data_IF_428008863733
#
_entry.id   IF_428008863733
#
_cell.length_a   1.000
_cell.length_b   1.000
_cell.length_c   1.000
_cell.angle_alpha   90.00
_cell.angle_beta   90.00
_cell.angle_gamma   90.00
#
_symmetry.space_group_name_H-M   'P 1'
#
loop_
_entity.id
_entity.type
_entity.pdbx_description
1 polymer ?
#
# COMPACT_ATOMS: atom_id res chain seq x y z
N UNK A 1 -0.03 -31.33 0.79
CA UNK A 1 0.29 -30.02 1.60
C UNK A 1 -0.62 -29.99 2.29
N UNK A 2 -0.61 -30.17 4.00
CA UNK A 2 -1.47 -29.55 4.77
C UNK A 2 -1.70 -28.29 4.75
N UNK A 3 -3.32 -28.28 4.98
CA UNK A 3 -4.18 -27.10 4.81
C UNK A 3 -4.05 -26.17 5.73
N UNK A 4 -3.57 -26.45 6.96
CA UNK A 4 -3.91 -26.27 8.47
C UNK A 4 -2.76 -24.95 8.87
N UNK A 5 -1.92 -24.04 8.51
CA UNK A 5 -1.28 -22.90 9.37
C UNK A 5 -2.26 -21.56 9.05
N UNK A 6 -1.52 -20.96 10.11
CA UNK A 6 -2.12 -19.22 9.28
C UNK A 6 -1.03 -18.97 8.02
N UNK A 7 -0.14 -19.48 7.79
CA UNK A 7 0.84 -19.70 7.10
C UNK A 7 0.38 -19.72 5.35
N UNK A 8 -0.56 -20.40 5.28
CA UNK A 8 -1.32 -21.26 4.25
C UNK A 8 -1.90 -19.89 3.15
N UNK A 9 -2.90 -19.11 4.59
CA UNK A 9 -3.61 -17.89 3.65
C UNK A 9 -3.12 -17.01 3.67
N UNK A 10 -1.87 -16.71 4.05
CA UNK A 10 -1.54 -15.53 4.19
C UNK A 10 -0.44 -15.88 2.66
N UNK A 11 0.41 -16.45 2.63
CA UNK A 11 1.22 -17.21 1.17
C UNK A 11 0.46 -17.21 0.22
N UNK A 12 -1.06 -18.03 0.30
CA UNK A 12 -1.72 -18.23 -0.90
C UNK A 12 -1.97 -16.71 -1.42
N UNK A 13 -2.59 -15.59 -0.19
CA UNK A 13 -2.65 -14.58 -1.30
C UNK A 13 -1.67 -13.38 -1.73
N UNK A 14 0.16 -13.86 -1.12
CA UNK A 14 1.46 -13.13 -1.37
C UNK A 14 1.73 -13.92 -2.42
N UNK A 15 1.48 -15.32 -2.92
CA UNK A 15 2.16 -15.63 -4.04
C UNK A 15 1.42 -15.29 -5.31
N UNK A 16 -0.24 -14.77 -5.19
CA UNK A 16 -1.06 -15.03 -6.11
C UNK A 16 -0.69 -13.75 -6.66
N UNK A 17 -0.40 -12.52 -5.70
CA UNK A 17 0.05 -11.49 -6.12
C UNK A 17 1.35 -11.39 -7.15
N UNK A 18 2.44 -12.14 -6.37
CA UNK A 18 3.37 -12.47 -7.30
C UNK A 18 3.34 -13.19 -8.47
N UNK A 19 2.84 -13.75 -8.25
CA UNK A 19 2.86 -14.46 -9.96
C UNK A 19 1.86 -14.12 -11.02
N UNK A 20 0.52 -13.48 -10.54
CA UNK A 20 -0.26 -12.47 -11.46
C UNK A 20 -0.74 -11.54 -11.02
N UNK A 21 -0.36 -10.80 -9.39
CA UNK A 21 -0.84 -9.27 -9.51
C UNK A 21 0.17 -8.49 -10.49
N UNK A 22 1.80 -8.86 -10.69
CA UNK A 22 2.48 -7.62 -11.22
C UNK A 22 3.22 -7.01 -9.64
N UNK A 23 3.55 -8.00 -8.40
CA UNK A 23 3.66 -7.66 -7.59
C UNK A 23 5.60 -8.31 -7.31
N UNK A 24 6.45 -7.54 -6.69
CA UNK A 24 7.55 -8.25 -6.45
C UNK A 24 8.02 -8.67 -5.04
N UNK A 25 8.28 -9.66 -4.33
CA UNK A 25 8.51 -9.47 -3.27
C UNK A 25 9.23 -8.30 -2.26
N UNK A 26 9.59 -8.00 -0.90
CA UNK A 26 9.99 -6.46 -0.65
C UNK A 26 11.22 -7.55 0.15
N UNK A 27 11.56 -6.68 0.94
CA UNK A 27 12.57 -7.20 2.39
C UNK A 27 11.65 -6.05 2.98
N UNK A 28 11.58 -6.90 4.17
CA UNK A 28 10.78 -5.48 5.42
C UNK A 28 11.60 -5.32 6.13
N UNK A 29 12.92 -5.72 6.22
CA UNK A 29 14.41 -4.89 7.17
C UNK A 29 14.61 -3.73 5.84
N UNK A 30 14.23 -3.32 5.03
CA UNK A 30 14.41 -2.16 4.47
C UNK A 30 13.32 -0.62 4.91
N UNK A 31 11.99 -1.47 5.62
CA UNK A 31 11.00 -0.59 6.55
C UNK A 31 12.15 0.63 7.18
N UNK A 32 11.59 1.73 7.14
CA UNK A 32 12.08 2.58 8.06
C UNK A 32 11.07 3.42 8.71
N UNK A 33 10.62 2.53 10.16
CA UNK A 33 9.48 2.98 10.63
C UNK A 33 9.92 5.09 10.90
N UNK A 34 10.90 5.28 10.83
CA UNK A 34 10.74 7.08 10.81
C UNK A 34 10.61 7.85 9.85
N UNK A 35 10.76 6.91 8.73
CA UNK A 35 10.01 7.65 7.57
C UNK A 35 8.82 7.25 7.09
N UNK A 36 8.70 6.14 7.30
CA UNK A 36 7.22 5.66 7.13
C UNK A 36 7.12 4.79 5.44
N UNK A 37 8.28 4.61 4.86
CA UNK A 37 8.51 3.98 3.74
C UNK A 37 9.66 3.23 3.48
N UNK A 38 9.99 2.78 2.42
CA UNK A 38 11.13 2.22 1.73
C UNK A 38 11.86 3.04 0.94
N UNK A 39 12.82 3.89 1.56
CA UNK A 39 13.93 4.80 0.81
C UNK A 39 14.88 4.36 -0.28
N UNK A 40 15.72 3.28 -0.04
CA UNK A 40 15.98 2.73 -1.19
C UNK A 40 15.46 2.48 -2.47
N UNK A 41 14.16 2.13 -2.00
CA UNK A 41 13.28 1.58 -3.51
C UNK A 41 12.69 3.10 -4.00
N UNK A 42 12.27 3.53 -3.20
CA UNK A 42 11.76 5.55 -3.78
C UNK A 42 13.42 5.85 -4.82
N UNK A 43 14.86 5.66 -3.72
CA UNK A 43 15.90 5.98 -5.17
C UNK A 43 15.71 5.70 -6.09
N UNK A 44 15.43 4.10 -6.19
CA UNK A 44 15.82 3.29 -6.81
C UNK A 44 14.70 3.92 -8.35
N UNK A 45 13.24 3.73 -8.05
CA UNK A 45 12.27 3.93 -8.86
C UNK A 45 12.34 5.68 -9.56
N UNK A 46 13.61 6.76 -8.81
CA UNK A 46 13.49 7.83 -9.37
C UNK A 46 14.58 7.53 -10.08
N UNK A 47 15.58 7.23 -10.33
CA UNK A 47 16.52 6.80 -11.02
C UNK A 47 16.44 6.61 -11.67
N UNK A 48 16.05 5.50 -12.16
CA UNK A 48 15.58 4.51 -13.17
C UNK A 48 14.49 5.08 -14.51
N UNK A 49 13.58 5.72 -13.38
CA UNK A 49 12.25 6.52 -14.00
C UNK A 49 12.85 7.76 -14.82
N UNK A 50 13.55 8.35 -13.87
CA UNK A 50 13.49 10.14 -13.96
C UNK A 50 15.16 10.32 -14.29
N UNK A 51 16.24 9.69 -14.80
CA UNK A 51 17.34 9.95 -14.59
C UNK A 51 18.08 11.15 -14.84
N UNK A 52 17.45 12.12 -15.73
CA UNK A 52 18.07 13.20 -16.34
C UNK A 52 17.44 14.14 -14.95
N UNK A 53 16.09 14.07 -14.41
CA UNK A 53 15.99 14.45 -13.12
C UNK A 53 16.87 14.35 -11.86
N UNK A 54 17.35 13.29 -11.84
CA UNK A 54 17.92 12.92 -10.65
C UNK A 54 19.45 13.43 -11.04
N UNK A 55 20.25 13.52 -12.46
CA UNK A 55 21.52 14.03 -12.25
C UNK A 55 21.37 15.48 -12.34
N UNK A 56 20.15 16.50 -12.27
CA UNK A 56 20.06 17.79 -12.29
C UNK A 56 20.19 17.88 -10.43
N UNK A 57 19.64 16.97 -10.10
CA UNK A 57 19.16 17.29 -8.26
C UNK A 57 20.37 17.05 -7.64
N UNK A 58 21.63 15.89 -8.10
CA UNK A 58 22.72 15.48 -7.52
C UNK A 58 23.72 16.75 -8.02
N UNK A 59 23.60 17.46 -8.82
CA UNK A 59 24.46 18.85 -9.08
C UNK A 59 24.14 19.61 -8.41
N UNK A 60 22.96 19.56 -7.55
CA UNK A 60 22.73 20.42 -6.43
C UNK A 60 23.29 20.08 -5.27
N UNK A 61 22.70 18.79 -4.54
CA UNK A 61 22.57 18.53 -3.77
C UNK A 61 24.43 18.04 -3.49
N UNK A 62 25.12 17.43 -4.56
CA UNK A 62 26.59 16.89 -4.37
C UNK A 62 26.20 15.18 -3.89
N UNK A 63 27.06 14.95 -3.01
CA UNK A 63 26.74 13.80 -2.37
C UNK A 63 25.78 12.85 -0.85
N UNK A 64 25.37 14.33 -0.69
CA UNK A 64 24.30 14.45 0.03
C UNK A 64 22.59 14.21 -0.76
N UNK A 65 22.74 14.20 -2.20
CA UNK A 65 21.43 14.16 -2.78
C UNK A 65 20.41 12.91 -2.57
N UNK A 66 20.86 12.05 -2.10
CA UNK A 66 19.73 10.27 -1.67
C UNK A 66 18.75 11.12 -0.73
N UNK A 67 19.95 11.67 0.79
CA UNK A 67 19.87 12.03 1.49
C UNK A 67 17.90 13.15 1.45
N UNK A 68 18.89 14.14 0.98
CA UNK A 68 18.18 15.22 0.41
C UNK A 68 16.92 15.05 -0.19
N UNK A 69 16.89 14.75 -1.22
CA UNK A 69 15.64 14.02 -2.19
C UNK A 69 14.38 13.38 -0.74
N UNK A 70 15.29 12.08 -0.17
CA UNK A 70 14.31 11.19 0.43
C UNK A 70 13.43 12.38 2.15
N UNK A 71 14.47 13.30 2.35
CA UNK A 71 13.62 14.42 3.72
C UNK A 71 12.81 15.57 2.60
N UNK A 72 12.96 15.97 1.46
CA UNK A 72 12.04 15.90 1.15
C UNK A 72 10.94 15.46 0.67
N UNK A 73 10.76 14.43 0.12
CA UNK A 73 9.50 13.34 -0.05
C UNK A 73 8.88 13.37 1.02
N UNK A 74 9.23 12.94 2.20
CA UNK A 74 9.24 12.78 3.88
C UNK A 74 8.35 14.00 4.45
N UNK A 75 8.23 15.55 3.82
CA UNK A 75 7.87 16.76 4.04
C UNK A 75 6.39 16.63 3.56
N UNK A 76 6.76 16.28 1.88
CA UNK A 76 5.62 16.35 1.05
C UNK A 76 4.34 15.44 1.21
N UNK A 77 5.05 14.30 1.98
CA UNK A 77 3.70 13.26 2.06
C UNK A 77 3.77 14.00 3.63
N UNK A 78 4.12 14.10 4.42
CA UNK A 78 3.75 15.06 5.55
C UNK A 78 2.80 15.97 5.60
N UNK A 79 3.13 16.97 4.77
CA UNK A 79 1.72 17.80 3.99
C UNK A 79 1.19 17.84 3.54
N UNK A 80 1.29 17.45 2.24
CA UNK A 80 0.10 17.13 1.37
C UNK A 80 -0.55 15.46 1.25
N UNK A 81 -0.25 14.28 1.90
CA UNK A 81 -0.19 12.78 2.12
C UNK A 81 -0.15 12.18 0.75
N UNK A 82 0.11 10.98 0.61
CA UNK A 82 0.33 9.98 -0.40
C UNK A 82 -0.59 9.84 -1.34
N UNK A 83 -1.38 10.07 -1.25
CA UNK A 83 -2.24 10.38 -2.26
C UNK A 83 -2.33 11.26 -3.32
N UNK A 84 -2.14 12.39 -2.41
CA UNK A 84 -1.75 13.82 -3.51
C UNK A 84 -0.13 13.51 -3.89
N UNK A 85 1.18 13.61 -3.25
CA UNK A 85 2.11 12.80 -3.83
C UNK A 85 2.06 11.68 -5.10
N UNK A 86 1.41 11.13 -4.71
CA UNK A 86 1.52 10.11 -5.89
C UNK A 86 1.00 10.23 -7.29
N UNK A 87 0.03 11.05 -7.32
CA UNK A 87 -0.47 11.44 -8.22
C UNK A 87 0.01 13.03 -9.14
N UNK A 88 0.71 13.72 -7.86
CA UNK A 88 1.23 15.01 -8.86
C UNK A 88 2.90 15.21 -8.39
N UNK A 89 3.61 13.96 -7.85
CA UNK A 89 4.73 14.36 -7.57
C UNK A 89 5.14 15.07 -6.00
N UNK A 90 6.67 15.42 -6.24
CA UNK A 90 6.99 16.56 -5.67
C UNK A 90 7.88 17.88 -6.51
N UNK A 91 8.86 18.85 -6.16
CA UNK A 91 9.62 19.48 -6.48
C UNK A 91 10.57 20.06 -5.16
N UNK A 92 12.04 19.47 -5.35
CA UNK A 92 12.83 19.78 -4.95
C UNK A 92 13.91 20.75 -5.97
N UNK A 93 14.48 21.91 -5.09
CA UNK A 93 14.96 22.96 -6.12
C UNK A 93 14.53 23.15 -7.31
N UNK A 94 13.36 23.00 -7.57
CA UNK A 94 12.95 23.55 -9.05
C UNK A 94 12.83 22.34 -9.73
N UNK A 95 13.08 21.01 -9.38
CA UNK A 95 13.58 19.64 -10.16
C UNK A 95 11.85 19.08 -9.82
N UNK A 96 11.15 18.69 -10.64
CA UNK A 96 10.15 17.78 -10.28
C UNK A 96 9.84 16.63 -10.30
N UNK A 97 9.71 15.80 -9.48
CA UNK A 97 9.97 14.21 -9.88
C UNK A 97 8.27 13.65 -9.51
N UNK A 98 8.08 12.43 -10.46
CA UNK A 98 6.91 12.07 -10.28
C UNK A 98 7.22 10.80 -9.20
N UNK A 99 6.42 10.40 -8.36
CA UNK A 99 5.72 9.24 -7.36
C UNK A 99 5.35 7.95 -8.28
N UNK A 100 4.61 8.04 -9.34
CA UNK A 100 3.86 6.81 -10.15
C UNK A 100 3.88 7.45 -11.48
N UNK A 101 3.70 6.66 -12.53
CA UNK A 101 3.16 6.83 -13.75
C UNK A 101 1.44 5.92 -13.48
N UNK A 102 0.62 6.68 -14.31
CA UNK A 102 -0.46 5.91 -14.76
C UNK A 102 -0.85 5.55 -16.06
N UNK A 103 -1.28 4.42 -16.66
CA UNK A 103 -1.79 4.25 -17.51
C UNK A 103 -2.18 5.10 -18.21
N UNK A 104 -1.66 5.55 -19.45
CA UNK A 104 -2.40 6.20 -20.59
C UNK A 104 -3.79 5.84 -21.48
N UNK A 105 -4.79 6.76 -21.11
CA UNK A 105 -6.17 6.40 -21.60
C UNK A 105 -6.16 6.00 -23.15
N UNK A 106 -4.91 6.02 -24.14
CA UNK A 106 -4.59 5.49 -25.14
C UNK A 106 -3.31 4.86 -24.98
N UNK A 107 -3.07 3.81 -26.05
CA UNK A 107 -1.81 2.92 -25.94
C UNK A 107 -1.03 3.65 -27.13
N UNK A 108 -1.03 5.28 -27.46
CA UNK A 108 -0.68 5.89 -28.59
C UNK A 108 0.30 6.71 -28.26
N UNK A 109 0.71 6.46 -27.03
CA UNK A 109 2.31 6.84 -26.55
C UNK A 109 2.85 5.62 -25.44
N UNK A 110 3.77 5.32 -26.46
CA UNK A 110 4.58 4.37 -26.15
C UNK A 110 5.71 4.89 -25.32
N UNK A 111 5.71 5.96 -24.65
CA UNK A 111 6.83 6.55 -23.51
C UNK A 111 5.70 6.19 -22.44
N UNK A 112 4.63 6.85 -22.33
CA UNK A 112 3.83 6.79 -21.50
C UNK A 112 3.89 5.43 -20.85
N UNK A 113 4.29 4.59 -21.81
CA UNK A 113 3.21 3.08 -21.47
C UNK A 113 4.77 2.52 -20.82
N UNK A 114 6.43 2.72 -21.22
CA UNK A 114 7.28 2.89 -20.69
C UNK A 114 8.06 3.22 -19.04
N UNK A 115 7.19 4.02 -18.82
CA UNK A 115 7.01 4.85 -17.61
C UNK A 115 6.44 4.05 -16.78
N UNK A 116 5.24 3.86 -17.03
CA UNK A 116 3.69 3.18 -16.41
C UNK A 116 4.55 1.20 -15.53
N UNK A 117 5.02 0.74 -16.87
CA UNK A 117 6.00 -0.32 -16.27
C UNK A 117 7.09 -0.30 -15.56
N UNK A 118 7.51 0.98 -15.37
CA UNK A 118 8.57 1.21 -14.20
C UNK A 118 8.21 1.30 -12.89
N UNK A 119 6.73 1.39 -12.95
CA UNK A 119 6.32 1.49 -11.01
C UNK A 119 6.44 0.05 -10.77
N UNK A 120 6.90 0.11 -9.98
CA UNK A 120 7.36 -1.10 -8.91
C UNK A 120 6.31 -1.17 -7.95
N UNK A 121 5.28 -2.60 -7.42
CA UNK A 121 4.81 -2.78 -6.95
C UNK A 121 5.54 -3.78 -5.90
N UNK A 122 5.13 -3.51 -4.77
CA UNK A 122 5.72 -4.89 -3.90
C UNK A 122 5.28 -5.13 -2.73
N UNK A 123 5.27 -6.61 -2.42
CA UNK A 123 4.09 -7.51 -1.14
C UNK A 123 5.47 -7.60 -0.17
N UNK A 124 5.20 -7.14 1.07
CA UNK A 124 5.85 -7.69 2.06
C UNK A 124 5.13 -8.34 3.25
N UNK A 125 5.93 -9.49 3.72
CA UNK A 125 5.52 -10.03 5.16
C UNK A 125 6.03 -9.34 6.36
N UNK A 126 5.10 -9.47 7.30
CA UNK A 126 5.51 -9.19 8.57
C UNK A 126 6.69 -7.88 9.23
N UNK A 127 5.45 -6.91 8.81
CA UNK A 127 6.57 -5.18 8.47
C UNK A 127 6.66 -4.69 10.03
N UNK A 128 7.62 -4.84 11.01
CA UNK A 128 7.93 -4.03 12.03
C UNK A 128 7.81 -2.76 12.01
N UNK A 129 6.63 -1.77 12.35
CA UNK A 129 6.71 -0.78 11.60
C UNK A 129 6.82 0.15 12.65
N UNK A 130 6.91 -0.04 14.35
CA UNK A 130 7.41 0.81 14.95
C UNK A 130 8.89 0.75 15.92
N UNK A 131 9.51 1.85 16.47
CA UNK A 131 10.61 1.98 16.91
C UNK A 131 10.15 1.52 18.60
N UNK A 132 9.08 1.67 19.26
CA UNK A 132 8.92 1.40 20.43
C UNK A 132 8.32 0.45 20.91
N UNK A 133 7.88 -0.57 20.01
CA UNK A 133 7.18 -2.19 19.82
C UNK A 133 7.55 -2.90 19.13
N UNK A 134 7.61 -4.47 19.16
CA UNK A 134 8.03 -5.07 18.39
C UNK A 134 6.39 -5.65 17.70
N UNK A 135 6.08 -4.59 17.45
CA UNK A 135 4.38 -5.42 16.93
C UNK A 135 4.83 -5.41 15.02
N UNK A 136 4.80 -6.19 14.71
CA UNK A 136 4.13 -6.91 13.68
C UNK A 136 3.10 -6.70 12.28
N UNK A 137 2.77 -6.06 11.68
CA UNK A 137 1.71 -6.26 10.24
C UNK A 137 2.02 -7.55 9.59
N UNK A 138 0.90 -8.09 9.51
CA UNK A 138 0.91 -9.53 8.48
C UNK A 138 1.34 -9.21 7.26
N UNK A 139 0.84 -8.55 6.10
CA UNK A 139 1.07 -7.94 5.20
C UNK A 139 0.75 -6.30 4.82
N UNK A 140 2.13 -5.92 4.27
CA UNK A 140 2.45 -4.34 3.44
C UNK A 140 2.20 -4.36 1.62
N UNK A 141 1.30 -3.38 0.93
CA UNK A 141 1.76 -3.26 -0.11
C UNK A 141 2.30 -2.05 -0.50
N UNK A 142 3.18 -1.90 -1.18
CA UNK A 142 4.05 -0.15 -1.99
C UNK A 142 3.87 -0.35 -3.27
N UNK A 143 4.12 0.92 -3.86
CA UNK A 143 4.45 1.22 -5.18
C UNK A 143 5.75 2.21 -5.00
N UNK A 144 6.84 2.01 -5.52
CA UNK A 144 7.58 2.70 -5.34
C UNK A 144 8.32 3.46 -4.43
N UNK A 145 8.27 2.09 -3.20
CA UNK A 145 8.89 2.31 -2.08
C UNK A 145 7.41 3.37 -0.93
N UNK A 146 6.39 4.27 -1.81
CA UNK A 146 5.28 4.19 -0.86
C UNK A 146 4.26 3.09 -0.42
N UNK A 147 4.01 3.27 1.54
CA UNK A 147 3.01 2.07 1.29
C UNK A 147 2.32 2.95 0.96
N UNK A 148 1.04 1.97 0.54
CA UNK A 148 -0.31 1.81 0.06
C UNK A 148 -1.95 1.14 0.47
N UNK A 149 -1.24 0.17 1.32
CA UNK A 149 -2.35 -0.75 1.77
C UNK A 149 -1.78 -1.58 2.90
N UNK A 150 -2.16 -1.98 4.10
CA UNK A 150 -2.12 -2.65 5.19
C UNK A 150 -3.10 -3.85 5.32
N UNK A 151 -2.73 -4.84 5.50
CA UNK A 151 -3.47 -6.49 5.72
C UNK A 151 -3.72 -6.87 6.97
N UNK A 152 -4.02 -7.26 7.63
CA UNK A 152 -4.00 -7.94 8.68
C UNK A 152 -5.07 -9.61 8.28
N UNK A 153 -4.49 -10.40 8.50
CA UNK A 153 -5.12 -11.73 7.76
C UNK A 153 -5.34 -12.72 9.12
N UNK A 154 -6.43 -13.33 9.14
CA UNK A 154 -6.72 -14.37 10.11
C UNK A 154 -7.54 -15.40 9.75
N UNK A 155 -7.06 -16.81 10.31
CA UNK A 155 -7.36 -17.71 9.86
C UNK A 155 -8.07 -18.58 11.22
N UNK A 156 -9.33 -18.64 10.33
CA UNK A 156 -10.47 -19.31 11.00
C UNK A 156 -10.26 -21.02 11.47
N UNK A 157 -9.40 -21.45 10.71
CA UNK A 157 -8.66 -22.92 11.67
C UNK A 157 -8.38 -22.35 12.84
N UNK A 158 -7.50 -21.39 13.00
CA UNK A 158 -6.99 -21.42 14.39
C UNK A 158 -8.05 -20.58 15.50
N UNK A 159 -9.16 -20.33 15.16
CA UNK A 159 -10.24 -20.20 16.16
C UNK A 159 -10.41 -18.53 15.77
N UNK A 160 -9.66 -17.77 14.84
CA UNK A 160 -9.39 -16.50 14.59
C UNK A 160 -10.41 -15.74 13.36
N UNK A 161 -11.01 -14.61 13.35
CA UNK A 161 -11.87 -14.41 12.26
C UNK A 161 -11.61 -12.95 12.35
N UNK A 162 -12.01 -12.09 11.19
CA UNK A 162 -11.99 -10.85 10.67
C UNK A 162 -12.20 -9.89 11.59
N UNK A 163 -13.44 -10.36 13.04
CA UNK A 163 -13.44 -9.40 14.08
C UNK A 163 -11.89 -9.67 15.09
N UNK A 164 -11.20 -10.43 15.11
CA UNK A 164 -10.09 -10.45 15.84
C UNK A 164 -9.22 -9.54 15.37
N UNK A 165 -8.82 -9.30 13.89
CA UNK A 165 -8.26 -8.42 13.28
C UNK A 165 -8.88 -7.01 12.91
N UNK A 166 -9.86 -6.56 13.05
CA UNK A 166 -10.92 -5.37 13.39
C UNK A 166 -10.11 -5.00 14.76
N UNK A 167 -10.53 -5.96 15.78
CA UNK A 167 -9.76 -5.29 17.53
C UNK A 167 -8.40 -4.94 17.37
N UNK A 168 -7.40 -5.90 16.95
CA UNK A 168 -6.25 -5.67 16.67
C UNK A 168 -5.85 -4.31 15.91
N UNK A 169 -6.70 -3.96 14.74
CA UNK A 169 -6.53 -2.76 14.63
C UNK A 169 -6.71 -1.33 15.30
N UNK A 170 -7.79 -1.81 16.13
CA UNK A 170 -8.24 -0.72 16.90
C UNK A 170 -7.81 -0.81 18.03
N UNK A 171 -7.09 -1.68 18.49
CA UNK A 171 -5.95 -1.37 19.96
C UNK A 171 -4.81 -1.51 19.74
N UNK A 172 -3.97 -2.11 18.82
CA UNK A 172 -2.47 -2.50 18.97
C UNK A 172 -1.82 -1.61 17.81
N UNK A 173 -2.26 -0.98 16.74
CA UNK A 173 -1.77 -0.12 15.42
C UNK A 173 -2.28 1.02 16.09
N UNK A 174 -1.25 1.91 16.84
CA UNK A 174 -1.73 3.33 17.00
C UNK A 174 -1.50 4.38 15.66
N UNK A 175 -2.62 5.07 15.88
CA UNK A 175 -3.15 6.06 14.47
C UNK A 175 -2.12 7.32 14.89
N UNK A 176 -1.09 7.15 15.67
CA UNK A 176 -0.15 8.33 15.23
C UNK A 176 1.57 7.78 14.81
N UNK A 177 1.35 6.66 14.65
CA UNK A 177 2.51 5.96 14.02
C UNK A 177 2.36 6.14 12.45
N UNK A 178 3.17 6.47 11.63
CA UNK A 178 3.58 6.89 10.23
C UNK A 178 2.80 6.16 9.35
N UNK A 179 2.88 4.99 9.60
CA UNK A 179 2.15 3.94 8.54
C UNK A 179 0.85 4.12 8.82
N UNK A 180 0.24 4.25 9.97
CA UNK A 180 -1.07 4.20 10.31
C UNK A 180 -1.97 5.57 10.29
N UNK A 181 -0.95 6.73 10.54
CA UNK A 181 -1.61 7.92 10.43
C UNK A 181 -2.23 8.32 9.32
N UNK A 182 -3.47 8.73 9.61
CA UNK A 182 -4.40 9.14 8.31
C UNK A 182 -3.87 9.73 7.10
N UNK A 183 -3.45 9.46 5.63
CA UNK A 183 -3.11 10.14 4.67
C UNK A 183 -2.01 10.58 4.45
N UNK A 184 -1.22 10.20 6.00
CA UNK A 184 0.32 10.31 5.77
C UNK A 184 1.04 9.12 4.97
N UNK A 185 0.88 7.86 4.82
CA UNK A 185 1.27 6.77 4.49
C UNK A 185 0.31 6.23 4.03
N UNK A 186 -0.17 5.08 4.44
CA UNK A 186 -0.76 3.98 3.83
C UNK A 186 -1.96 5.25 3.85
N UNK A 187 -3.13 4.33 2.20
CA UNK A 187 -4.50 4.88 2.20
C UNK A 187 -5.36 4.10 2.67
N UNK A 188 -5.34 2.85 2.89
CA UNK A 188 -6.17 2.09 3.42
C UNK A 188 -6.11 0.50 4.32
N UNK A 189 -6.79 0.02 4.98
CA UNK A 189 -6.49 -1.19 5.88
C UNK A 189 -7.42 -2.02 6.19
N UNK A 190 -6.91 -3.34 5.81
CA UNK A 190 -8.16 -4.36 5.22
C UNK A 190 -7.49 -5.20 6.57
N UNK A 191 -9.00 -5.55 7.21
CA UNK A 191 -8.97 -7.06 7.93
C UNK A 191 -9.62 -7.99 7.25
N UNK A 192 -9.34 -9.39 7.09
CA UNK A 192 -9.33 -10.32 6.11
C UNK A 192 -9.44 -11.51 6.96
N UNK A 193 -10.65 -12.15 6.49
CA UNK A 193 -10.16 -13.78 6.75
C UNK A 193 -10.72 -14.95 5.59
N UNK A 194 -11.26 -15.77 5.52
CA UNK A 194 -11.28 -16.52 4.46
C UNK A 194 -12.81 -16.20 4.05
N UNK A 195 -13.47 -15.64 4.69
CA UNK A 195 -14.71 -15.20 3.90
C UNK A 195 -14.81 -14.21 4.16
N UNK A 196 -14.48 -13.06 4.95
CA UNK A 196 -14.81 -11.66 4.97
C UNK A 196 -13.84 -10.89 4.35
N UNK A 197 -14.07 -9.58 4.23
CA UNK A 197 -13.04 -8.54 4.35
C UNK A 197 -13.67 -6.98 4.68
N UNK A 198 -13.08 -6.70 6.00
CA UNK A 198 -13.47 -5.46 6.18
C UNK A 198 -12.12 -4.50 5.63
N UNK A 199 -12.43 -2.78 5.72
CA UNK A 199 -11.41 -2.04 5.33
C UNK A 199 -12.30 -0.66 5.83
N UNK A 200 -10.90 0.29 5.94
CA UNK A 200 -11.11 1.03 6.61
C UNK A 200 -10.17 2.29 6.28
N UNK A 201 -10.56 3.02 5.48
CA UNK A 201 -9.21 4.59 5.19
C UNK A 201 -8.67 5.67 6.09
N UNK A 202 -9.17 5.45 7.70
CA UNK A 202 -8.36 6.25 8.59
C UNK A 202 -9.19 4.96 9.96
N UNK A 203 -7.89 5.07 10.43
CA UNK A 203 -7.97 4.67 12.29
C UNK A 203 -8.10 5.24 12.76
N UNK A 204 -8.62 5.01 14.00
CA UNK A 204 -9.23 5.98 15.07
C UNK A 204 -9.43 5.34 16.39
N UNK A 205 -8.61 4.60 16.16
CA UNK A 205 -8.49 3.31 17.20
C UNK A 205 -9.91 2.62 17.57
N UNK A 206 -10.34 2.83 18.66
CA UNK A 206 -11.70 1.98 19.08
C UNK A 206 -12.92 2.48 18.34
N UNK A 207 -13.33 3.89 17.49
CA UNK A 207 -13.63 4.51 17.06
C UNK A 207 -13.73 4.65 15.52
N UNK A 208 -12.96 3.54 14.90
CA UNK A 208 -12.68 3.62 13.91
C UNK A 208 -13.88 2.94 13.18
N UNK A 209 -14.06 3.26 12.26
CA UNK A 209 -15.22 2.98 10.70
C UNK A 209 -14.70 2.18 10.42
N UNK A 210 -15.49 0.94 10.02
CA UNK A 210 -15.11 0.04 9.46
C UNK A 210 -16.40 -0.71 8.33
N UNK A 211 -16.00 -0.83 7.13
CA UNK A 211 -16.42 -0.49 5.86
C UNK A 211 -16.70 -2.16 5.69
N UNK A 212 -17.94 -3.24 5.41
CA UNK A 212 -17.81 -4.58 4.86
C UNK A 212 -17.69 -4.21 3.45
N UNK A 213 -16.63 -5.22 2.71
CA UNK A 213 -15.73 -4.74 1.26
C UNK A 213 -16.04 -5.66 0.91
N UNK A 214 -17.24 -6.58 1.04
CA UNK A 214 -17.28 -8.10 0.19
C UNK A 214 -18.74 -7.36 -0.86
N UNK A 215 -18.57 -8.63 -1.61
CA UNK A 215 -19.06 -8.70 -3.02
C UNK A 215 -20.49 -8.87 -3.23
N UNK A 216 -21.19 -8.98 -1.81
CA UNK A 216 -22.56 -9.71 -1.42
C UNK A 216 -22.78 -11.09 -1.94
N UNK A 217 -23.80 -11.96 -1.79
CA UNK A 217 -23.87 -12.92 -1.75
C UNK A 217 -25.70 -13.27 -1.75
N UNK A 218 -26.10 -13.44 -3.36
CA UNK A 218 -27.74 -13.90 -3.44
C UNK A 218 -28.74 -12.32 -2.66
N UNK A 219 -28.24 -11.23 -2.72
CA UNK A 219 -29.17 -10.17 -2.34
C UNK A 219 -28.57 -10.28 -0.44
N UNK A 220 -27.64 -10.94 -0.47
CA UNK A 220 -27.37 -10.80 1.58
C UNK A 220 -25.93 -10.21 1.64
N UNK A 221 -25.47 -10.43 2.75
CA UNK A 221 -24.42 -9.88 3.08
C UNK A 221 -22.96 -11.08 2.80
N UNK A 222 -21.82 -10.79 2.86
CA UNK A 222 -20.86 -11.63 2.81
C UNK A 222 -20.58 -11.71 1.43
N UNK A 223 -19.42 -13.27 1.05
CA UNK A 223 -18.89 -13.12 -0.39
C UNK A 223 -19.87 -14.57 -0.92
N UNK A 224 -19.82 -14.64 -1.92
CA UNK A 224 -20.45 -15.56 -2.80
C UNK A 224 -19.21 -16.75 -2.57
N UNK A 225 -19.56 -18.25 -2.62
CA UNK A 225 -18.88 -19.54 -2.53
C UNK A 225 -17.76 -19.10 -3.45
N UNK A 226 -16.33 -19.63 -3.69
CA UNK A 226 -15.38 -19.82 -4.46
C UNK A 226 -14.87 -21.07 -4.84
N UNK A 227 -15.08 -22.07 -5.97
CA UNK A 227 -14.76 -23.70 -5.94
C UNK A 227 -13.49 -23.70 -5.78
N UNK A 228 -12.88 -22.54 -6.32
CA UNK A 228 -11.42 -22.99 -6.70
C UNK A 228 -10.63 -22.48 -5.55
N UNK A 229 -11.21 -21.67 -4.51
CA UNK A 229 -10.53 -20.88 -3.45
C UNK A 229 -11.28 -20.40 -2.59
N UNK A 230 -10.42 -19.17 -1.92
CA UNK A 230 -10.99 -18.56 -0.79
C UNK A 230 -12.31 -17.73 -0.99
N UNK A 231 -12.76 -17.38 -0.38
CA UNK A 231 -14.63 -16.28 -0.60
C UNK A 231 -14.04 -14.75 -1.03
N UNK A 232 -12.73 -14.59 0.01
CA UNK A 232 -11.89 -13.08 -0.05
C UNK A 232 -11.16 -13.14 -0.89
N UNK A 233 -10.94 -14.13 -2.38
CA UNK A 233 -10.08 -14.12 -3.14
C UNK A 233 -9.88 -12.82 -4.17
N UNK A 234 -11.16 -12.77 -4.54
CA UNK A 234 -11.28 -11.52 -5.15
C UNK A 234 -10.37 -10.44 -4.82
N UNK A 235 -10.31 -10.25 -3.60
CA UNK A 235 -9.66 -9.22 -3.33
C UNK A 235 -7.68 -8.88 -3.94
N UNK A 236 -6.63 -10.35 -3.92
CA UNK A 236 -5.99 -9.96 -4.44
C UNK A 236 -5.83 -10.42 -6.10
N UNK A 237 -6.97 -10.92 -6.04
CA UNK A 237 -7.09 -12.16 -7.43
C UNK A 237 -7.57 -10.49 -8.66
N UNK A 238 -8.29 -9.82 -8.34
CA UNK A 238 -9.24 -8.87 -9.40
C UNK A 238 -8.96 -7.54 -8.75
N UNK A 239 -8.39 -7.03 -7.07
CA UNK A 239 -8.81 -5.63 -6.69
C UNK A 239 -7.62 -5.16 -6.76
N UNK A 240 -6.61 -5.89 -5.91
CA UNK A 240 -5.04 -5.94 -6.18
C UNK A 240 -4.13 -5.91 -6.95
N UNK A 241 -4.69 -6.08 -8.24
CA UNK A 241 -3.79 -6.55 -9.21
C UNK A 241 -3.40 -5.14 -9.55
N UNK A 242 -2.02 -4.57 -10.21
CA UNK A 242 -1.18 -4.07 -10.34
C UNK A 242 -1.96 -2.97 -11.32
N UNK A 243 -3.19 -3.49 -12.70
CA UNK A 243 -3.41 -2.97 -13.43
C UNK A 243 -4.73 -1.79 -12.29
N UNK A 244 -5.38 -2.77 -12.10
CA UNK A 244 -6.89 -2.07 -11.20
C UNK A 244 -6.08 -1.38 -9.85
N UNK A 245 -5.35 -1.43 -9.50
CA UNK A 245 -4.82 -1.04 -7.78
C UNK A 245 -3.90 0.65 -8.33
N UNK A 246 -3.60 0.58 -9.30
CA UNK A 246 -2.94 1.61 -10.18
C UNK A 246 -4.29 2.39 -10.92
N UNK A 247 -5.16 2.33 -11.69
CA UNK A 247 -6.34 3.13 -12.36
C UNK A 247 -7.44 3.33 -10.91
N UNK A 248 -7.31 2.92 -9.59
CA UNK A 248 -7.69 3.03 -8.13
C UNK A 248 -7.04 4.37 -8.12
N UNK A 249 -5.86 4.39 -7.40
CA UNK A 249 -5.34 5.45 -7.31
C UNK A 249 -5.30 6.27 -8.33
N UNK A 250 -5.59 6.31 -9.45
CA UNK A 250 -5.54 7.16 -10.33
C UNK A 250 -7.45 8.25 -9.98
N UNK A 251 -8.36 7.40 -9.63
CA UNK A 251 -9.33 7.62 -10.36
C UNK A 251 -10.48 7.96 -9.14
N UNK A 252 -10.69 6.56 -8.73
CA UNK A 252 -11.58 6.33 -7.49
C UNK A 252 -11.09 6.52 -6.12
N UNK A 253 -10.14 7.41 -5.63
CA UNK A 253 -9.91 7.54 -4.34
C UNK A 253 -10.06 8.84 -4.34
N UNK A 254 -11.04 9.14 -3.16
CA UNK A 254 -11.10 11.19 -3.07
C UNK A 254 -10.73 11.04 -1.65
N UNK A 255 -10.02 11.94 -0.89
CA UNK A 255 -10.00 12.95 -0.19
C UNK A 255 -10.81 14.00 0.34
N UNK A 256 -12.04 13.61 0.77
CA UNK A 256 -13.01 14.79 1.05
C UNK A 256 -12.25 15.41 2.16
N UNK A 257 -12.60 16.93 1.74
CA UNK A 257 -12.27 17.86 3.15
C UNK A 257 -13.55 18.82 3.34
N UNK A 258 -13.80 19.03 4.56
CA UNK A 258 -14.82 19.85 5.04
C UNK A 258 -13.83 20.51 6.25
N UNK A 259 -14.69 21.94 5.45
CA UNK A 259 -14.56 23.32 6.38
C UNK A 259 -15.49 23.80 7.51
N UNK A 260 -15.32 23.67 8.70
CA UNK A 260 -16.13 23.68 9.55
C UNK A 260 -15.66 25.54 10.15
N UNK A 261 -16.48 26.21 9.78
CA UNK A 261 -16.58 27.48 10.49
C UNK A 261 -16.63 27.53 12.39
#
# INVERSE_FOLDING_TARGET
MSLTTEHTFESALVQSLLKHGGYTEGNAVDYSPELGMFKYEVIRFLQESQPKRWEKITAIHGEDAHNRVIQRLYKELDLRGSLDVLRNGFVDYGVRFQMAYFKPASGLNPEALELFNKNQLKVYRQIYYSSKNKNSLDVLLSLNGIPLATLELKNQFTGQNVGNALKQYSTTRDNRELLFAFKKRTLVHFAIDQDEVFMTTKLDGSKTYWLPFNKGNNKGKGNPQNPDGYRTAYLWENILQKDSWMEILQRFVHLQTEEFE
#
